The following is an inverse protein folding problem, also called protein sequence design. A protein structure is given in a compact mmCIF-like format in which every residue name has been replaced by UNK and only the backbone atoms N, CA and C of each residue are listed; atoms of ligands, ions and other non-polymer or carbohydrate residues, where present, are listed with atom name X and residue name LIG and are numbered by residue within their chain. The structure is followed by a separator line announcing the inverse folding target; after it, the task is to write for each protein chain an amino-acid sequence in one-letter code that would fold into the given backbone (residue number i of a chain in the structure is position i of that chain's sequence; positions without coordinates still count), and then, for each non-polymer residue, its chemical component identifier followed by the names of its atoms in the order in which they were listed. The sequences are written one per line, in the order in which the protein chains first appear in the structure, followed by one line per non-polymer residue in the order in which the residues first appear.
data_IF_160225768124
#
_entry.id   IF_160225768124
#
_cell.length_a   1.000
_cell.length_b   1.000
_cell.length_c   1.000
_cell.angle_alpha   90.00
_cell.angle_beta   90.00
_cell.angle_gamma   90.00
#
_symmetry.space_group_name_H-M   'P 1'
#
loop_
_entity.id
_entity.type
_entity.pdbx_description
1 polymer ?
#
# COMPACT_ATOMS: atom_id res chain seq x y z
N UNK A 1 -3.92 -22.27 45.78
CA UNK A 1 -3.38 -21.57 45.06
C UNK A 1 -4.07 -22.39 43.92
N UNK A 2 -5.53 -22.09 43.33
CA UNK A 2 -6.05 -20.91 41.93
C UNK A 2 -4.81 -21.07 41.05
N UNK A 3 -5.36 -21.81 39.93
CA UNK A 3 -7.01 -21.86 39.26
C UNK A 3 -7.17 -22.82 38.36
N UNK A 4 -8.47 -23.58 38.45
CA UNK A 4 -9.56 -23.47 37.09
C UNK A 4 -8.85 -23.93 36.12
N UNK A 5 -8.85 -25.20 35.90
CA UNK A 5 -9.84 -25.89 35.34
C UNK A 5 -10.35 -25.02 33.66
N UNK A 6 -10.69 -26.17 32.88
CA UNK A 6 -11.47 -26.54 31.44
C UNK A 6 -10.53 -27.12 30.69
N UNK A 7 -10.35 -27.98 29.91
CA UNK A 7 -11.67 -28.70 29.01
C UNK A 7 -10.58 -28.27 27.73
N UNK A 8 -10.39 -28.58 26.72
CA UNK A 8 -11.23 -30.49 26.44
C UNK A 8 -10.38 -30.37 24.99
N UNK A 9 -10.24 -31.48 24.76
CA UNK A 9 -10.63 -32.73 23.63
C UNK A 9 -10.44 -32.03 22.03
N UNK A 10 -9.07 -32.76 21.86
CA UNK A 10 -9.00 -33.79 21.02
C UNK A 10 -9.29 -33.11 19.55
N UNK A 11 -7.91 -34.12 18.98
CA UNK A 11 -8.33 -34.93 17.38
C UNK A 11 -8.34 -34.35 15.98
N UNK A 12 -7.42 -34.39 14.79
CA UNK A 12 -8.14 -34.43 13.47
C UNK A 12 -6.55 -33.67 13.31
N UNK A 13 -5.31 -34.10 12.45
CA UNK A 13 -5.28 -34.70 11.65
C UNK A 13 -5.27 -33.66 9.91
N UNK A 14 -4.17 -34.77 9.52
CA UNK A 14 -3.82 -33.73 8.26
C UNK A 14 -2.75 -33.39 7.78
N UNK A 15 -1.80 -34.27 7.27
CA UNK A 15 -0.61 -33.55 6.17
C UNK A 15 -1.11 -32.91 5.21
N UNK A 16 -0.18 -31.78 5.18
CA UNK A 16 0.60 -31.02 3.75
C UNK A 16 1.50 -30.99 3.35
N UNK A 17 2.38 -31.34 3.34
CA UNK A 17 3.66 -31.09 2.40
C UNK A 17 2.94 -30.15 0.99
N UNK A 18 2.92 -29.22 0.74
CA UNK A 18 2.96 -28.60 -0.29
C UNK A 18 4.22 -27.45 -0.94
N UNK A 19 4.74 -27.59 -1.81
CA UNK A 19 5.81 -27.14 -2.13
C UNK A 19 5.87 -25.61 -1.73
N UNK A 20 6.90 -25.06 -1.47
CA UNK A 20 7.63 -23.85 -1.79
C UNK A 20 7.43 -23.63 -3.14
N UNK A 21 6.97 -22.88 -4.21
CA UNK A 21 7.53 -22.36 -5.70
C UNK A 21 6.30 -21.24 -5.41
N UNK A 22 6.75 -20.09 -6.28
CA UNK A 22 6.62 -19.31 -6.87
C UNK A 22 5.69 -17.94 -6.14
N UNK A 23 6.88 -16.58 -6.24
CA UNK A 23 5.86 -14.95 -6.53
C UNK A 23 5.63 -14.73 -5.27
N UNK A 24 6.00 -13.80 -4.70
CA UNK A 24 5.49 -12.59 -4.12
C UNK A 24 5.17 -12.05 -5.30
N UNK A 25 3.60 -12.13 -5.83
CA UNK A 25 3.13 -10.93 -5.61
C UNK A 25 2.78 -10.16 -4.57
N UNK A 26 3.12 -8.76 -4.72
CA UNK A 26 2.90 -7.99 -3.86
C UNK A 26 1.80 -7.34 -4.07
N UNK A 27 0.69 -7.75 -2.99
CA UNK A 27 -0.10 -6.69 -2.91
C UNK A 27 -1.65 -6.40 -4.04
N UNK A 28 -2.34 -7.54 -4.27
CA UNK A 28 -3.58 -7.24 -4.43
C UNK A 28 -4.28 -7.14 -2.75
N UNK A 29 -4.35 -5.54 -2.62
CA UNK A 29 -5.91 -5.39 -1.68
C UNK A 29 -6.60 -5.28 -2.45
N UNK A 30 -7.45 -6.68 -1.65
CA UNK A 30 -8.68 -7.06 -2.05
C UNK A 30 -9.73 -5.99 -1.05
N UNK A 31 -11.08 -5.84 -1.72
CA UNK A 31 -11.07 -4.53 -1.53
C UNK A 31 -12.17 -5.03 0.01
N UNK A 32 -12.02 -3.22 0.92
CA UNK A 32 -12.76 -3.07 1.88
C UNK A 32 -14.05 -2.47 1.77
N UNK A 33 -14.68 -3.21 2.04
CA UNK A 33 -16.06 -2.84 2.26
C UNK A 33 -16.98 -1.41 1.74
N UNK A 34 -17.52 -1.51 1.38
CA UNK A 34 -18.40 -0.09 0.71
C UNK A 34 -19.32 0.77 1.98
N UNK A 35 -18.25 1.17 2.58
CA UNK A 35 -18.83 2.31 3.65
C UNK A 35 -18.89 3.64 3.08
N UNK A 36 -20.13 4.54 2.32
CA UNK A 36 -20.60 5.61 2.07
C UNK A 36 -20.02 6.34 2.69
N UNK A 37 -19.49 7.63 2.58
CA UNK A 37 -18.79 8.86 3.36
C UNK A 37 -17.55 9.10 4.31
N UNK A 38 -16.81 9.41 3.12
CA UNK A 38 -15.65 10.41 3.54
C UNK A 38 -14.86 11.11 1.91
N UNK A 39 -15.97 11.57 1.32
CA UNK A 39 -15.65 12.05 0.10
C UNK A 39 -15.17 12.79 -0.01
N UNK A 40 -13.68 12.87 -0.32
CA UNK A 40 -12.91 13.39 -0.99
C UNK A 40 -11.25 13.22 -1.01
N UNK A 41 -10.62 13.32 0.06
CA UNK A 41 -9.08 13.15 -0.18
C UNK A 41 -8.65 11.97 0.23
N UNK A 42 -9.17 11.02 0.83
CA UNK A 42 -9.01 9.29 0.87
C UNK A 42 -9.59 8.67 -0.44
N UNK A 43 -10.43 9.07 -0.39
CA UNK A 43 -11.12 8.29 -2.07
C UNK A 43 -10.16 8.75 -3.01
N UNK A 44 -9.64 9.97 -2.88
CA UNK A 44 -8.64 10.16 -3.74
C UNK A 44 -7.04 10.01 -3.67
N UNK A 45 -6.53 9.67 -2.51
CA UNK A 45 -5.32 8.80 -2.06
C UNK A 45 -5.61 7.05 -2.88
N UNK A 46 -6.34 6.70 -2.73
CA UNK A 46 -6.30 5.37 -2.82
C UNK A 46 -6.60 5.50 -4.73
N UNK A 47 -7.38 6.31 -5.48
CA UNK A 47 -7.38 6.40 -6.50
C UNK A 47 -5.97 7.05 -7.28
N UNK A 48 -5.71 7.70 -6.41
CA UNK A 48 -4.10 7.67 -7.28
C UNK A 48 -2.62 6.74 -6.91
N UNK A 49 -3.29 5.76 -6.02
CA UNK A 49 -2.44 4.12 -5.20
C UNK A 49 -2.79 3.57 -6.31
N UNK A 50 -4.06 3.52 -6.53
CA UNK A 50 -4.56 2.58 -8.16
C UNK A 50 -3.76 2.83 -9.55
N UNK A 51 -3.49 4.20 -9.33
CA UNK A 51 -3.39 4.71 -11.12
C UNK A 51 -1.55 4.76 -11.02
N UNK A 52 -0.95 4.69 -10.18
CA UNK A 52 0.68 4.58 -9.69
C UNK A 52 1.37 3.22 -10.26
N UNK A 53 0.18 1.94 -10.05
CA UNK A 53 0.88 0.50 -10.48
C UNK A 53 0.35 0.21 -12.23
N UNK A 54 -0.86 0.85 -12.67
CA UNK A 54 -1.37 1.07 -14.01
C UNK A 54 -0.33 0.90 -15.21
N UNK A 55 0.02 -0.20 -15.73
CA UNK A 55 0.71 -0.81 -16.65
C UNK A 55 0.48 0.39 -18.33
N UNK A 56 2.13 0.06 -18.89
CA UNK A 56 1.56 0.67 -19.92
C UNK A 56 1.10 2.24 -19.67
N UNK A 57 0.98 3.04 -18.64
CA UNK A 57 0.40 4.37 -18.33
C UNK A 57 1.52 5.08 -17.71
N UNK A 58 2.84 5.38 -18.13
CA UNK A 58 3.64 5.80 -17.19
C UNK A 58 3.35 7.18 -16.50
N UNK A 59 3.41 8.10 -18.16
CA UNK A 59 2.88 9.30 -18.05
C UNK A 59 1.66 9.44 -16.41
N UNK A 60 0.78 8.70 -16.68
CA UNK A 60 -0.24 8.92 -15.13
C UNK A 60 0.35 8.31 -14.36
N UNK A 61 0.98 7.35 -13.94
CA UNK A 61 1.72 7.10 -12.77
C UNK A 61 2.31 7.88 -12.10
N UNK A 62 3.26 8.52 -13.29
CA UNK A 62 4.09 10.06 -12.86
C UNK A 62 2.94 10.72 -12.30
N UNK A 63 2.30 11.48 -12.75
CA UNK A 63 1.56 12.43 -12.38
C UNK A 63 0.98 11.81 -10.83
N UNK A 64 0.16 10.40 -11.09
CA UNK A 64 0.10 10.22 -9.35
C UNK A 64 1.12 10.22 -8.53
N UNK A 65 1.68 10.12 -8.66
CA UNK A 65 3.17 10.43 -8.05
C UNK A 65 3.11 11.40 -7.24
N UNK A 66 3.20 12.76 -8.31
CA UNK A 66 3.25 13.66 -8.07
C UNK A 66 1.94 14.71 -6.99
N UNK A 67 0.72 14.16 -7.15
CA UNK A 67 -0.45 14.41 -6.96
C UNK A 67 -0.48 13.83 -5.04
N UNK A 68 0.24 12.84 -5.21
CA UNK A 68 0.54 12.14 -4.14
C UNK A 68 1.16 12.56 -3.47
N UNK A 69 2.63 13.06 -3.50
CA UNK A 69 3.29 14.86 -3.17
C UNK A 69 2.91 15.57 -3.00
N UNK A 70 2.05 16.21 -3.46
CA UNK A 70 1.34 17.35 -3.00
C UNK A 70 0.13 17.50 -2.06
N UNK A 71 -0.50 16.13 -1.53
CA UNK A 71 -1.06 15.94 -0.63
C UNK A 71 -0.32 16.21 0.91
N UNK A 72 0.85 15.65 0.96
CA UNK A 72 1.83 16.44 1.63
C UNK A 72 1.83 14.89 2.95
N UNK A 73 1.50 15.76 4.10
CA UNK A 73 1.46 14.56 5.25
C UNK A 73 0.54 13.69 5.35
N UNK A 74 -0.92 14.36 4.71
CA UNK A 74 -1.55 13.42 4.54
C UNK A 74 -1.41 11.94 3.93
N UNK A 75 -1.16 11.73 2.68
CA UNK A 75 -0.37 10.88 1.46
C UNK A 75 1.02 10.10 2.71
N UNK A 76 1.33 10.33 3.59
CA UNK A 76 2.15 9.26 4.36
C UNK A 76 1.52 7.78 4.53
N UNK A 77 0.60 7.54 4.14
CA UNK A 77 0.16 5.98 3.91
C UNK A 77 0.56 5.64 2.41
N UNK A 78 0.45 6.51 1.36
CA UNK A 78 1.25 6.11 0.06
C UNK A 78 2.31 5.34 -0.02
N UNK A 79 3.49 5.97 1.30
CA UNK A 79 5.34 6.18 0.76
C UNK A 79 5.38 4.63 0.22
N UNK A 80 4.82 3.25 0.69
CA UNK A 80 5.27 2.25 0.86
C UNK A 80 4.77 1.94 -1.04
N UNK A 81 3.51 2.27 -1.25
CA UNK A 81 3.21 2.30 -2.98
C UNK A 81 3.96 3.12 -3.88
N UNK A 82 4.55 4.15 -3.37
CA UNK A 82 5.59 5.11 -3.72
C UNK A 82 7.15 4.39 -4.07
N UNK A 83 7.52 3.22 -2.65
CA UNK A 83 8.86 3.10 -3.37
C UNK A 83 8.70 1.73 -3.97
N UNK A 84 7.49 1.04 -3.56
CA UNK A 84 7.08 -0.23 -4.57
C UNK A 84 7.19 0.02 -5.96
N UNK A 85 6.60 1.48 -6.93
CA UNK A 85 6.36 2.19 -8.03
C UNK A 85 8.01 2.18 -8.43
N UNK A 86 8.69 3.03 -7.61
CA UNK A 86 10.22 3.10 -7.94
C UNK A 86 11.12 1.83 -8.59
N UNK A 87 10.21 0.75 -7.27
CA UNK A 87 11.08 -0.38 -7.98
C UNK A 87 11.06 -1.21 -9.08
N UNK A 88 9.39 -1.08 -9.66
CA UNK A 88 8.87 -1.94 -10.68
C UNK A 88 8.72 -1.26 -11.90
N UNK A 89 9.00 0.21 -11.92
CA UNK A 89 9.19 0.87 -13.30
C UNK A 89 10.30 0.97 -13.15
N UNK A 90 10.76 1.22 -14.94
CA UNK A 90 11.32 1.18 -15.77
C UNK A 90 11.76 2.28 -15.97
N UNK A 91 10.56 3.25 -16.09
CA UNK A 91 10.38 4.72 -16.30
C UNK A 91 11.33 5.21 -15.35
N UNK A 92 12.15 6.35 -15.86
CA UNK A 92 12.90 7.59 -15.36
C UNK A 92 11.83 8.43 -14.76
N UNK A 93 11.00 8.76 -15.30
CA UNK A 93 10.29 9.82 -15.24
C UNK A 93 9.58 9.26 -13.62
N UNK A 94 8.90 8.33 -13.59
CA UNK A 94 8.02 7.80 -12.49
C UNK A 94 8.57 7.52 -11.62
N UNK A 95 9.96 7.03 -11.25
CA UNK A 95 11.17 6.81 -10.43
C UNK A 95 11.06 8.24 -9.69
N UNK A 96 11.48 9.45 -10.53
CA UNK A 96 12.08 10.70 -9.82
C UNK A 96 11.17 11.15 -9.54
N UNK A 97 9.80 11.15 -10.16
CA UNK A 97 8.35 11.91 -9.24
C UNK A 97 8.04 11.21 -8.24
N UNK A 98 8.23 9.67 -8.02
CA UNK A 98 7.88 9.10 -6.75
C UNK A 98 8.80 9.22 -5.71
N UNK A 99 10.25 9.18 -5.98
CA UNK A 99 11.55 9.77 -5.04
C UNK A 99 10.87 11.32 -4.79
N UNK A 100 10.38 12.19 -5.54
CA UNK A 100 10.52 13.67 -4.86
C UNK A 100 8.90 13.74 -4.03
N UNK A 101 7.81 12.95 -4.67
CA UNK A 101 6.77 12.75 -3.95
C UNK A 101 7.23 12.32 -2.55
N UNK A 102 7.64 11.16 -1.83
CA UNK A 102 8.14 10.56 -0.71
C UNK A 102 8.79 11.91 0.18
N UNK A 103 9.67 12.42 -0.47
CA UNK A 103 10.41 13.79 0.22
C UNK A 103 9.29 14.82 0.61
N UNK A 104 8.71 15.19 -0.14
CA UNK A 104 7.22 16.04 0.04
C UNK A 104 6.29 15.52 1.42
N UNK A 105 6.14 14.08 0.83
CA UNK A 105 4.90 13.93 2.29
C UNK A 105 6.06 13.89 3.48
N UNK A 106 7.13 13.71 3.74
CA UNK A 106 8.12 13.33 4.86
C UNK A 106 8.37 15.09 5.24
N UNK A 107 8.41 15.73 4.55
CA UNK A 107 8.90 17.33 4.97
C UNK A 107 7.75 17.91 5.40
N UNK A 108 6.63 17.47 4.79
CA UNK A 108 4.93 18.20 5.08
C UNK A 108 4.50 17.54 6.66
N UNK A 109 5.09 16.38 6.76
CA UNK A 109 4.67 15.33 7.95
C UNK A 109 5.79 16.16 9.19
N UNK A 110 7.44 16.22 8.58
CA UNK A 110 7.86 16.89 10.06
C UNK A 110 7.73 18.49 10.48
N UNK A 111 6.92 19.04 8.98
CA UNK A 111 6.61 20.51 9.35
C UNK A 111 5.36 20.99 9.96
N UNK A 112 4.56 19.95 10.65
CA UNK A 112 3.19 19.88 11.47
C UNK A 112 3.64 19.57 12.79
N UNK A 113 4.91 19.24 13.44
CA UNK A 113 5.00 19.10 14.49
C UNK A 113 5.43 20.49 15.56
#
# INVERSE_FOLDING_TARGET
MLRIVLLSVLFSGGLSLVGCGGDPEPTATEPQAPGQMAKSDEEKMEYLIEMLHRKNSEKKNAQAARELGRMGAFAKGAIPELEKAIQQTSDDKVRSDAQAAIQEIETAAASTQ
#
